data_IF_301989676898
#
_entry.id   IF_301989676898
#
_cell.length_a   1.000
_cell.length_b   1.000
_cell.length_c   1.000
_cell.angle_alpha   90.00
_cell.angle_beta   90.00
_cell.angle_gamma   90.00
#
_symmetry.space_group_name_H-M   'P 1'
#
loop_
_entity.id
_entity.type
_entity.pdbx_description
1 polymer ?
#
# COMPACT_ATOMS: atom_id res chain seq x y z
N UNK A 1 10.96 0.44 -9.35
CA UNK A 1 9.45 -0.11 -8.91
C UNK A 1 9.02 -0.55 -9.63
N UNK A 2 8.92 -0.54 -11.13
CA UNK A 2 8.27 -1.16 -12.28
C UNK A 2 8.39 -2.50 -12.23
N UNK A 3 9.70 -2.76 -12.19
CA UNK A 3 10.62 -4.31 -12.34
C UNK A 3 9.86 -5.09 -10.84
N UNK A 4 9.89 -4.40 -9.85
CA UNK A 4 9.30 -5.66 -8.74
C UNK A 4 7.85 -5.76 -8.42
N UNK A 5 7.08 -5.45 -9.48
CA UNK A 5 5.71 -4.91 -9.83
C UNK A 5 5.39 -6.04 -11.04
N UNK A 6 6.10 -6.49 -12.05
CA UNK A 6 5.90 -7.18 -12.66
C UNK A 6 6.87 -8.09 -12.41
N UNK A 7 7.78 -8.52 -11.84
CA UNK A 7 8.26 -9.88 -11.16
C UNK A 7 8.04 -10.43 -9.80
N UNK A 8 7.03 -9.50 -9.51
CA UNK A 8 6.31 -10.23 -7.72
C UNK A 8 5.37 -9.88 -7.63
N UNK A 9 4.45 -9.55 -8.44
CA UNK A 9 3.09 -9.10 -9.08
C UNK A 9 2.33 -7.65 -7.95
N UNK A 10 3.55 -7.09 -7.55
CA UNK A 10 2.96 -6.35 -6.36
C UNK A 10 2.09 -4.77 -7.08
N UNK A 11 1.16 -5.57 -5.67
CA UNK A 11 -0.09 -4.55 -6.15
C UNK A 11 -0.60 -3.38 -4.97
N UNK A 12 0.48 -3.64 -3.99
CA UNK A 12 -0.04 -2.53 -2.90
C UNK A 12 1.30 -2.19 -2.48
N UNK A 13 1.70 -0.28 -2.06
CA UNK A 13 2.65 -0.66 -1.41
C UNK A 13 2.57 0.08 0.19
N UNK A 14 2.89 -0.93 1.21
CA UNK A 14 2.49 -0.42 2.33
C UNK A 14 3.31 0.37 3.03
N UNK A 15 3.47 1.54 3.59
CA UNK A 15 4.42 2.88 4.62
C UNK A 15 4.19 2.40 5.50
N UNK A 16 5.16 2.63 6.66
CA UNK A 16 4.87 2.51 8.22
C UNK A 16 4.83 3.76 8.48
N UNK A 17 4.93 5.10 7.77
CA UNK A 17 5.19 6.34 8.18
C UNK A 17 3.61 7.45 7.58
N UNK A 18 3.35 8.18 8.41
CA UNK A 18 2.21 9.32 7.61
C UNK A 18 2.75 9.95 6.74
N UNK A 19 3.96 10.86 6.71
CA UNK A 19 4.47 11.62 6.03
C UNK A 19 4.30 10.52 4.58
N UNK A 20 5.25 9.95 4.62
CA UNK A 20 6.19 8.93 3.60
C UNK A 20 4.62 8.28 2.71
N UNK A 21 3.31 8.10 3.38
CA UNK A 21 2.23 8.03 2.72
C UNK A 21 1.91 9.51 1.87
N UNK A 22 1.47 9.95 2.99
CA UNK A 22 0.90 11.42 2.13
C UNK A 22 2.19 11.79 1.02
N UNK A 23 3.44 11.58 0.81
CA UNK A 23 4.40 12.09 0.03
C UNK A 23 4.61 11.01 -1.45
N UNK A 24 4.29 9.91 -1.10
CA UNK A 24 4.32 8.53 -2.33
C UNK A 24 2.82 8.54 -3.08
N UNK A 25 2.01 8.81 -1.94
CA UNK A 25 0.46 8.88 -2.77
C UNK A 25 0.43 9.77 -3.91
N UNK A 26 1.49 11.22 -3.78
CA UNK A 26 1.79 12.04 -4.62
C UNK A 26 2.73 12.26 -5.87
N UNK A 27 4.02 11.17 -5.63
CA UNK A 27 5.20 11.32 -6.09
C UNK A 27 5.07 10.25 -7.04
N UNK A 28 4.44 8.68 -6.85
CA UNK A 28 4.16 7.99 -7.86
C UNK A 28 3.54 8.10 -9.01
N UNK A 29 2.85 9.01 -9.03
CA UNK A 29 1.85 9.22 -10.03
C UNK A 29 2.99 9.79 -11.04
N UNK A 30 3.86 10.40 -11.14
CA UNK A 30 4.57 10.97 -12.17
C UNK A 30 5.39 9.62 -12.53
N UNK A 31 5.28 8.70 -11.94
CA UNK A 31 5.99 7.08 -12.59
C UNK A 31 5.13 6.23 -13.38
N UNK A 32 3.36 6.79 -13.70
CA UNK A 32 2.50 6.26 -13.71
C UNK A 32 1.79 4.86 -13.01
N UNK A 33 2.43 4.85 -11.36
CA UNK A 33 1.54 4.08 -10.74
C UNK A 33 0.32 5.30 -9.99
N UNK A 34 -0.80 4.41 -9.94
CA UNK A 34 -1.73 4.46 -9.07
C UNK A 34 -1.94 4.80 -7.60
N UNK A 35 -2.86 6.37 -7.55
CA UNK A 35 -2.37 6.83 -6.34
C UNK A 35 -3.16 5.98 -5.46
N UNK A 36 -3.98 5.17 -5.09
CA UNK A 36 -4.52 3.64 -4.63
C UNK A 36 -3.21 2.85 -4.19
N UNK A 37 -2.51 2.63 -5.02
CA UNK A 37 -1.58 1.89 -4.76
C UNK A 37 -0.90 2.19 -3.11
N UNK A 38 -0.94 3.07 -3.25
CA UNK A 38 0.37 3.65 -1.46
C UNK A 38 -0.69 3.79 -0.38
N UNK A 39 -0.73 2.51 0.68
CA UNK A 39 -1.05 2.72 1.83
C UNK A 39 -0.69 2.78 2.82
N UNK A 40 -1.62 2.82 3.83
CA UNK A 40 -0.19 3.00 5.56
C UNK A 40 -0.46 0.97 5.57
N UNK A 41 0.33 0.94 6.57
CA UNK A 41 0.34 -0.25 7.05
C UNK A 41 -0.65 -0.74 8.55
N UNK A 42 -0.97 0.33 9.13
CA UNK A 42 -2.36 0.37 10.01
C UNK A 42 -3.75 0.03 8.76
N UNK A 43 -3.52 0.41 7.68
CA UNK A 43 -4.99 -0.13 6.66
C UNK A 43 -4.63 -1.46 6.13
N UNK A 44 -3.56 -1.95 5.92
CA UNK A 44 -3.08 -2.80 5.61
C UNK A 44 -3.70 -3.95 6.57
N UNK A 45 -3.08 -3.62 7.53
CA UNK A 45 -3.52 -5.03 8.87
C UNK A 45 -5.00 -4.75 9.00
N UNK A 46 -5.51 -3.43 9.23
CA UNK A 46 -6.91 -3.28 9.82
C UNK A 46 -7.99 -4.01 9.06
N UNK A 47 -7.41 -4.27 7.36
CA UNK A 47 -8.27 -5.23 6.03
C UNK A 47 -8.03 -6.79 6.58
N UNK A 48 -6.56 -6.70 6.66
CA UNK A 48 -6.51 -8.36 7.25
C UNK A 48 -6.72 -9.28 8.24
N UNK A 49 -7.39 -8.23 9.51
CA UNK A 49 -7.63 -8.47 10.54
C UNK A 49 -8.98 -9.54 10.19
N UNK A 50 -8.96 -10.91 10.98
CA UNK A 50 -9.71 -12.12 10.64
C UNK A 50 -10.35 -11.64 12.80
N UNK A 51 -11.45 -11.22 12.76
CA UNK A 51 -12.16 -10.85 14.22
C UNK A 51 -12.70 -12.52 14.39
N UNK A 52 -12.39 -13.73 14.62
CA UNK A 52 -12.77 -14.86 15.06
C UNK A 52 -14.59 -14.72 15.38
N UNK A 53 -15.44 -15.80 14.99
CA UNK A 53 -16.59 -15.70 15.39
C UNK A 53 -16.85 -16.13 17.20
N UNK A 54 -17.05 -14.94 18.51
CA UNK A 54 -17.38 -15.14 19.76
C UNK A 54 -18.73 -16.11 19.48
N UNK A 55 -18.37 -17.13 19.30
CA UNK A 55 -19.32 -18.49 19.52
C UNK A 55 -18.76 -18.94 20.91
#
# INVERSE_FOLDING_TARGET
>A
LQQVVDAHGVNFMATICAICKAQFSKVLPYYKFDMGLVGGVHQLVGDAIRLGRND
#
